data_IF_801767836735
#
_entry.id   IF_801767836735
#
_cell.length_a   1.000
_cell.length_b   1.000
_cell.length_c   1.000
_cell.angle_alpha   90.00
_cell.angle_beta   90.00
_cell.angle_gamma   90.00
#
_symmetry.space_group_name_H-M   'P 1'
#
loop_
_entity.id
_entity.type
_entity.pdbx_description
1 polymer ?
#
# COMPACT_ATOMS: atom_id res chain seq x y z
N UNK A 1 1.08 24.46 3.77
CA UNK A 1 1.90 23.50 3.14
C UNK A 1 3.13 22.72 2.91
N UNK A 2 3.55 22.13 3.78
CA UNK A 2 4.87 21.87 3.48
C UNK A 2 5.35 20.99 3.08
N UNK A 3 6.07 21.01 2.03
CA UNK A 3 6.36 19.67 0.96
C UNK A 3 7.50 18.77 2.00
N UNK A 4 7.28 17.84 1.54
CA UNK A 4 8.20 16.69 2.46
C UNK A 4 8.74 16.15 1.42
N UNK A 5 10.35 16.65 1.18
CA UNK A 5 11.22 16.06 0.00
C UNK A 5 11.74 14.85 0.59
N UNK A 6 11.19 13.88 -0.23
CA UNK A 6 11.51 12.33 -0.14
C UNK A 6 12.87 12.17 -1.12
N UNK A 7 14.33 11.39 -0.74
CA UNK A 7 14.89 10.73 -1.42
C UNK A 7 14.63 9.56 -2.26
N UNK A 8 14.31 9.75 -3.59
CA UNK A 8 13.92 9.09 -4.55
C UNK A 8 14.80 7.61 -4.99
N UNK A 9 14.16 6.79 -4.99
CA UNK A 9 15.35 5.35 -5.21
C UNK A 9 15.27 5.23 -6.70
N UNK A 10 16.57 4.53 -7.25
CA UNK A 10 16.62 4.67 -8.54
C UNK A 10 15.54 3.30 -8.68
N UNK A 11 14.71 3.66 -9.40
CA UNK A 11 13.35 2.59 -9.78
C UNK A 11 14.15 1.64 -10.98
N UNK A 12 14.07 0.70 -10.96
CA UNK A 12 14.66 -0.66 -12.08
C UNK A 12 13.06 -0.94 -13.09
N UNK A 13 12.09 -0.47 -12.62
CA UNK A 13 11.39 -0.58 -14.00
C UNK A 13 11.49 0.40 -15.36
N UNK A 14 11.26 -0.46 -16.55
CA UNK A 14 11.41 0.15 -17.53
C UNK A 14 10.25 1.53 -17.63
N UNK A 15 10.57 2.21 -18.98
CA UNK A 15 9.50 3.54 -18.94
C UNK A 15 8.17 3.30 -19.06
N UNK A 16 7.39 2.05 -18.69
CA UNK A 16 5.60 1.62 -18.74
C UNK A 16 5.81 1.38 -17.65
N UNK A 17 6.55 0.48 -16.66
CA UNK A 17 6.38 0.57 -15.49
C UNK A 17 6.28 1.32 -14.75
N UNK A 18 7.19 2.39 -14.67
CA UNK A 18 7.00 3.64 -14.38
C UNK A 18 5.99 4.23 -14.40
N UNK A 19 5.13 4.22 -15.92
CA UNK A 19 3.97 4.85 -16.52
C UNK A 19 2.75 4.05 -15.48
N UNK A 20 2.79 2.79 -15.24
CA UNK A 20 1.81 2.35 -14.34
C UNK A 20 1.95 2.40 -13.18
N UNK A 21 2.65 2.85 -12.17
CA UNK A 21 3.18 3.36 -10.80
C UNK A 21 2.43 4.30 -10.82
N UNK A 22 3.01 5.36 -11.82
CA UNK A 22 2.47 7.28 -11.82
C UNK A 22 0.71 7.18 -11.96
N UNK A 23 0.23 6.53 -13.02
CA UNK A 23 -1.41 6.28 -13.46
C UNK A 23 -1.66 5.72 -11.55
N UNK A 24 -1.51 4.70 -11.17
CA UNK A 24 -1.93 4.07 -9.53
C UNK A 24 -1.81 5.04 -8.74
N UNK A 25 -0.44 5.60 -8.66
CA UNK A 25 -0.21 6.90 -7.42
C UNK A 25 -1.45 8.09 -7.91
N UNK A 26 -1.60 8.36 -9.32
CA UNK A 26 -2.51 9.32 -9.58
C UNK A 26 -4.08 9.52 -9.61
N UNK A 27 -4.47 8.14 -9.36
CA UNK A 27 -5.56 7.20 -9.37
C UNK A 27 -6.07 7.75 -7.94
N UNK A 28 -5.02 7.03 -6.75
CA UNK A 28 -4.84 6.74 -5.25
C UNK A 28 -4.88 8.40 -5.04
N UNK A 29 -3.98 9.55 -5.32
CA UNK A 29 -4.38 10.77 -5.01
C UNK A 29 -5.73 11.70 -5.36
N UNK A 30 -6.25 11.08 -6.59
CA UNK A 30 -8.11 11.72 -7.49
C UNK A 30 -8.28 11.38 -6.15
N UNK A 31 -8.74 9.72 -5.91
CA UNK A 31 -9.56 9.71 -5.02
C UNK A 31 -9.65 9.88 -2.93
N UNK A 32 -8.36 9.71 -3.02
CA UNK A 32 -8.55 10.61 -1.60
C UNK A 32 -8.74 11.76 -1.40
N UNK A 33 -8.18 12.98 -2.27
CA UNK A 33 -8.50 14.19 -2.38
C UNK A 33 -9.90 14.61 -2.53
N UNK A 34 -10.63 13.53 -3.39
CA UNK A 34 -11.95 13.79 -3.18
C UNK A 34 -13.30 12.95 -2.89
N UNK A 35 -12.84 12.56 -2.02
CA UNK A 35 -13.34 11.70 -1.04
C UNK A 35 -13.82 12.13 0.58
N UNK A 36 -15.55 12.63 0.54
CA UNK A 36 -15.21 13.54 1.48
C UNK A 36 -15.39 13.03 3.13
N UNK A 37 -15.32 11.42 3.04
CA UNK A 37 -15.67 10.85 4.27
C UNK A 37 -14.05 10.60 5.21
N UNK A 38 -12.88 11.84 3.84
CA UNK A 38 -11.42 11.47 4.04
C UNK A 38 -11.04 12.83 5.23
N UNK A 39 -10.73 12.84 6.08
CA UNK A 39 -9.80 14.19 7.03
C UNK A 39 -8.70 14.49 6.78
N UNK A 40 -7.96 13.99 6.37
CA UNK A 40 -6.47 13.78 6.12
C UNK A 40 -5.67 12.39 5.26
N UNK A 41 -4.78 12.84 4.73
CA UNK A 41 -4.05 11.97 3.87
C UNK A 41 -2.54 11.97 3.39
N UNK A 42 -1.73 10.97 3.79
CA UNK A 42 -0.10 11.18 3.41
C UNK A 42 -0.16 10.22 1.96
N UNK A 43 0.55 10.63 1.27
CA UNK A 43 1.01 9.64 0.05
C UNK A 43 2.38 9.62 -0.32
N UNK A 44 3.48 8.56 -0.51
CA UNK A 44 4.15 8.27 -0.87
C UNK A 44 4.61 7.70 -1.90
N UNK A 45 5.76 7.39 -2.62
CA UNK A 45 6.03 6.17 -3.49
C UNK A 45 7.39 6.09 -3.70
N UNK A 46 8.43 5.26 -3.86
CA UNK A 46 9.72 4.51 -3.65
C UNK A 46 10.50 5.04 -2.64
N UNK A 47 9.30 4.29 -1.55
CA UNK A 47 10.08 4.33 0.37
C UNK A 47 11.38 3.75 0.00
N UNK A 48 12.25 4.54 0.05
CA UNK A 48 13.28 3.50 0.83
C UNK A 48 13.58 2.83 2.16
N UNK A 49 13.87 1.49 1.92
CA UNK A 49 14.08 1.04 3.32
C UNK A 49 13.28 0.15 4.20
N UNK A 50 12.05 0.40 3.20
CA UNK A 50 10.52 -0.80 3.56
C UNK A 50 10.21 -1.69 3.13
N UNK A 51 11.42 -2.50 2.44
CA UNK A 51 11.44 -3.94 2.09
C UNK A 51 10.46 -3.69 0.54
N UNK A 52 9.51 -4.91 0.49
CA UNK A 52 8.88 -4.99 -1.13
C UNK A 52 7.40 -4.66 -1.30
N UNK A 53 7.06 -3.42 0.26
CA UNK A 53 6.28 -2.58 -0.54
C UNK A 53 6.45 -0.93 -0.49
N UNK A 54 7.44 -0.40 -1.26
CA UNK A 54 7.61 0.22 -1.26
C UNK A 54 7.29 1.32 -2.06
N UNK A 55 6.48 0.86 -3.35
CA UNK A 55 6.28 1.05 -5.03
C UNK A 55 5.32 2.56 -4.39
N UNK A 56 3.84 2.19 -3.55
CA UNK A 56 3.35 3.18 -3.01
C UNK A 56 2.54 2.94 -1.22
N UNK A 57 2.66 3.82 -1.20
CA UNK A 57 2.01 3.89 0.29
C UNK A 57 1.20 4.84 0.42
N UNK A 58 -0.40 4.37 1.76
CA UNK A 58 -1.34 6.27 1.63
C UNK A 58 -1.49 5.98 2.95
N UNK A 59 -1.36 6.78 3.96
CA UNK A 59 -2.18 6.94 5.33
C UNK A 59 -3.30 7.57 5.51
N UNK A 60 -4.54 7.42 5.51
CA UNK A 60 -5.26 7.76 5.73
C UNK A 60 -6.06 7.88 7.30
N UNK A 61 -6.44 9.18 7.52
CA UNK A 61 -7.33 9.87 8.44
C UNK A 61 -8.84 9.34 8.30
N UNK A 62 -10.11 8.84 8.91
CA UNK A 62 -11.05 8.65 7.98
C UNK A 62 -12.22 9.59 9.13
N UNK A 63 -12.98 10.63 8.99
CA UNK A 63 -13.63 10.57 9.87
C UNK A 63 -14.61 10.36 10.53
N UNK A 64 -14.48 10.62 12.03
CA UNK A 64 -15.14 9.66 13.17
C UNK A 64 -14.62 7.95 13.36
N UNK A 65 -13.41 7.84 12.29
CA UNK A 65 -12.70 6.38 13.06
C UNK A 65 -11.17 6.60 13.44
N UNK A 66 -11.22 6.23 15.11
CA UNK A 66 -10.22 6.27 15.82
C UNK A 66 -8.73 6.26 15.18
N UNK A 67 -8.75 5.26 14.59
CA UNK A 67 -7.80 4.59 14.07
C UNK A 67 -7.14 5.08 12.37
N UNK A 68 -5.89 6.00 11.91
CA UNK A 68 -5.73 5.91 11.03
C UNK A 68 -5.60 4.45 10.28
N UNK A 69 -5.39 4.64 8.87
CA UNK A 69 -5.12 3.36 8.08
C UNK A 69 -3.89 3.56 7.45
N UNK A 70 -2.61 2.45 7.11
CA UNK A 70 -2.14 2.73 6.24
C UNK A 70 -1.82 1.91 5.38
N UNK A 71 -1.84 1.88 3.70
CA UNK A 71 -1.91 0.91 3.02
C UNK A 71 -0.73 0.89 2.15
N UNK A 72 -0.24 -0.06 2.22
CA UNK A 72 1.40 -0.25 1.42
C UNK A 72 1.32 -1.18 0.48
N UNK A 73 1.31 -0.50 -0.76
CA UNK A 73 1.39 -1.50 -2.06
C UNK A 73 2.66 -1.88 -2.86
N UNK A 74 2.39 -2.72 -3.18
CA UNK A 74 3.57 -3.66 -4.50
C UNK A 74 2.96 -3.47 -5.51
N UNK A 75 3.40 -2.96 -6.77
CA UNK A 75 2.75 -2.50 -7.85
C UNK A 75 3.75 -3.79 -8.81
N UNK A 76 3.21 -4.69 -9.09
CA UNK A 76 3.82 -5.71 -9.93
C UNK A 76 2.71 -5.79 -11.35
N UNK A 77 3.70 -4.77 -12.59
CA UNK A 77 2.78 -4.65 -13.65
C UNK A 77 3.92 -6.29 -14.23
N UNK A 78 2.83 -6.97 -15.06
CA UNK A 78 3.19 -7.85 -15.85
C UNK A 78 2.44 -7.68 -17.86
N UNK A 79 3.21 -7.41 -18.51
CA UNK A 79 3.00 -7.15 -19.80
C UNK A 79 2.71 -8.43 -20.48
N UNK A 80 3.03 -9.44 -19.92
CA UNK A 80 2.77 -11.04 -20.25
C UNK A 80 1.45 -11.24 -19.05
N UNK A 81 0.15 -11.57 -19.02
CA UNK A 81 -0.59 -12.47 -18.46
C UNK A 81 -0.40 -13.59 -18.17
N UNK A 82 0.30 -14.45 -18.54
CA UNK A 82 0.32 -15.61 -18.48
C UNK A 82 1.76 -16.36 -17.57
N UNK A 83 2.61 -14.79 -17.34
CA UNK A 83 3.32 -14.87 -15.70
C UNK A 83 2.63 -15.41 -14.50
N UNK A 84 2.60 -16.70 -14.22
CA UNK A 84 2.77 -16.80 -12.28
C UNK A 84 2.86 -15.90 -11.50
N UNK A 85 2.44 -14.77 -10.06
CA UNK A 85 2.92 -14.40 -8.91
C UNK A 85 3.50 -15.55 -8.49
N UNK A 86 4.93 -15.23 -8.49
CA UNK A 86 5.93 -15.58 -7.68
C UNK A 86 5.59 -14.79 -6.03
N UNK A 87 5.40 -16.11 -5.04
CA UNK A 87 5.06 -15.75 -4.40
C UNK A 87 6.18 -16.22 -3.16
N UNK A 88 7.18 -14.83 -2.64
CA UNK A 88 7.90 -15.14 -1.60
C UNK A 88 7.42 -14.91 -0.24
N UNK A 89 6.68 -15.79 0.10
CA UNK A 89 5.82 -15.11 2.25
C UNK A 89 6.99 -14.43 2.77
N UNK A 90 8.47 -15.35 3.40
CA UNK A 90 9.10 -14.78 3.50
C UNK A 90 9.34 -13.68 3.31
N UNK A 91 10.04 -13.21 2.11
CA UNK A 91 10.27 -11.81 1.72
C UNK A 91 9.20 -10.62 1.59
N UNK A 92 7.74 -11.05 1.69
CA UNK A 92 6.38 -10.69 2.31
C UNK A 92 6.32 -9.79 4.00
N UNK A 93 6.61 -11.23 4.63
CA UNK A 93 6.70 -11.41 6.22
C UNK A 93 8.19 -10.13 6.60
N UNK A 94 9.84 -10.31 5.99
CA UNK A 94 10.20 -9.70 6.23
C UNK A 94 10.00 -8.17 5.80
N UNK A 95 9.56 -8.33 4.75
CA UNK A 95 8.95 -6.60 4.22
C UNK A 95 8.22 -5.76 5.20
N UNK A 96 7.08 -6.89 5.60
CA UNK A 96 5.96 -6.37 6.84
C UNK A 96 6.81 -5.89 8.40
N UNK A 97 8.15 -6.48 8.89
CA UNK A 97 8.55 -6.36 9.71
C UNK A 97 9.35 -4.94 9.78
N UNK A 98 10.01 -4.98 8.60
CA UNK A 98 10.75 -3.28 8.01
C UNK A 98 9.69 -1.84 8.40
N UNK A 99 8.57 -2.20 7.77
CA UNK A 99 7.84 -0.82 7.46
C UNK A 99 6.91 -1.24 9.25
N UNK A 100 6.90 -1.74 10.01
CA UNK A 100 6.69 -1.96 11.63
C UNK A 100 7.65 -1.43 12.12
N UNK A 101 8.86 -1.97 11.93
CA UNK A 101 10.01 -1.08 12.47
C UNK A 101 10.14 0.36 12.01
N UNK A 102 9.62 0.50 11.10
CA UNK A 102 9.82 2.75 10.55
C UNK A 102 8.76 3.22 11.51
N UNK A 103 7.42 2.26 12.42
CA UNK A 103 6.90 3.11 13.15
C UNK A 103 7.22 4.29 14.47
N UNK A 104 7.73 5.26 14.02
CA UNK A 104 7.67 5.72 16.01
C UNK A 104 7.16 7.13 15.79
N UNK A 105 6.56 7.54 17.37
CA UNK A 105 5.49 9.02 17.80
C UNK A 105 6.40 9.75 17.08
N UNK A 106 7.69 9.65 16.99
CA UNK A 106 8.79 11.34 16.87
C UNK A 106 9.19 11.42 15.70
N UNK A 107 8.90 10.22 14.92
CA UNK A 107 9.29 10.26 13.28
C UNK A 107 9.21 11.31 12.65
N UNK A 108 10.05 11.90 11.82
CA UNK A 108 9.69 12.86 11.16
C UNK A 108 9.01 12.89 9.65
N UNK A 109 9.02 11.35 9.38
CA UNK A 109 8.28 11.06 8.34
C UNK A 109 6.63 10.98 9.06
N UNK A 110 5.77 11.80 8.34
CA UNK A 110 4.32 11.74 8.65
C UNK A 110 3.41 10.42 8.61
N UNK A 111 3.83 9.48 7.41
CA UNK A 111 3.40 8.52 6.72
C UNK A 111 3.29 7.23 7.89
N UNK A 112 4.62 7.66 8.70
CA UNK A 112 5.12 6.52 10.36
C UNK A 112 4.98 7.21 11.25
N UNK A 113 4.71 8.18 11.18
CA UNK A 113 4.81 9.31 12.61
C UNK A 113 3.57 8.92 13.57
N UNK A 114 3.53 7.68 13.98
CA UNK A 114 2.40 7.17 15.22
C UNK A 114 2.95 5.61 15.62
N UNK A 115 2.70 5.04 16.79
CA UNK A 115 2.17 3.39 16.88
C UNK A 115 2.31 2.85 16.31
N UNK A 116 2.62 1.84 15.87
CA UNK A 116 2.04 0.59 15.06
C UNK A 116 1.00 0.18 15.41
N UNK A 117 0.77 -0.19 16.60
CA UNK A 117 -0.41 -0.96 17.23
C UNK A 117 -1.79 0.09 17.18
N UNK A 118 -1.81 1.43 16.80
CA UNK A 118 -2.56 2.00 17.23
C UNK A 118 -2.87 2.89 15.47
N UNK A 119 -1.73 1.90 14.51
CA UNK A 119 -2.36 2.10 13.16
C UNK A 119 -3.09 0.85 12.42
N UNK A 120 -4.07 0.74 11.69
CA UNK A 120 -5.14 -0.02 10.84
C UNK A 120 -3.65 -0.16 9.40
N UNK A 121 -3.25 -1.45 9.42
CA UNK A 121 -1.63 -1.54 8.22
C UNK A 121 -2.88 -2.69 7.36
N UNK A 122 -2.59 -2.58 5.72
CA UNK A 122 -2.85 -3.26 5.02
C UNK A 122 -1.27 -3.46 3.97
N UNK A 123 -0.80 -4.24 3.50
CA UNK A 123 -0.23 -4.70 2.84
C UNK A 123 -0.76 -5.99 1.36
N UNK A 124 -0.37 -4.81 0.17
CA UNK A 124 -1.41 -5.30 -0.70
C UNK A 124 -0.50 -5.75 -1.78
N UNK A 125 -0.31 -6.75 -2.74
CA UNK A 125 0.37 -6.77 -3.83
C UNK A 125 -0.59 -6.63 -5.10
N UNK A 126 -0.48 -5.78 -5.90
CA UNK A 126 -1.39 -4.85 -7.40
C UNK A 126 -0.83 -5.60 -8.14
N UNK A 127 -1.48 -6.43 -8.99
CA UNK A 127 -0.99 -7.27 -10.19
C UNK A 127 -2.27 -7.69 -11.32
N UNK A 128 -1.43 -7.38 -12.22
CA UNK A 128 -2.10 -8.25 -13.59
C UNK A 128 -1.53 -9.66 -13.70
N UNK A 129 -1.03 -9.81 -12.78
CA UNK A 129 -0.62 -11.46 -13.04
C UNK A 129 -1.65 -12.77 -12.54
N UNK A 130 -1.93 -13.56 -13.68
CA UNK A 130 -3.12 -14.32 -12.93
C UNK A 130 -2.93 -15.35 -12.12
N UNK A 131 -3.90 -15.37 -10.88
CA UNK A 131 -3.54 -15.74 -9.63
C UNK A 131 -3.72 -17.36 -9.66
N UNK A 132 -2.83 -17.97 -9.20
CA UNK A 132 -3.04 -19.73 -8.49
C UNK A 132 -3.57 -20.31 -7.64
N UNK A 133 -3.94 -19.20 -6.65
CA UNK A 133 -4.30 -19.83 -4.83
C UNK A 133 -5.94 -20.07 -5.61
N UNK A 134 -6.15 -20.49 -6.35
CA UNK A 134 -7.46 -20.84 -6.44
C UNK A 134 -7.18 -22.52 -6.34
N UNK A 135 -5.58 -23.37 -6.08
CA UNK A 135 -5.35 -24.06 -5.95
C UNK A 135 -5.06 -24.90 -4.80
N UNK A 136 -5.29 -23.89 -4.11
CA UNK A 136 -4.30 -23.69 -2.24
C UNK A 136 -5.42 -22.91 -1.38
N UNK A 137 -6.63 -23.27 -1.13
CA UNK A 137 -7.84 -22.57 -0.85
C UNK A 137 -7.38 -22.88 0.84
N UNK A 138 -6.64 -22.29 1.53
CA UNK A 138 -7.21 -22.17 3.12
C UNK A 138 -7.93 -21.00 3.37
N UNK A 139 -8.63 -20.85 3.53
CA UNK A 139 -10.15 -20.20 4.09
C UNK A 139 -10.60 -19.55 3.55
N UNK A 140 -11.61 -19.41 2.22
CA UNK A 140 -12.25 -19.08 1.74
C UNK A 140 -13.77 -18.27 2.41
N UNK A 141 -13.26 -17.41 3.97
CA UNK A 141 -14.45 -16.43 4.58
C UNK A 141 -14.26 -15.59 4.72
N UNK A 142 -13.03 -14.80 4.64
CA UNK A 142 -12.48 -13.10 5.11
C UNK A 142 -12.53 -12.07 3.94
N UNK A 143 -12.86 -12.44 2.67
CA UNK A 143 -13.10 -11.38 1.81
C UNK A 143 -14.43 -11.04 1.75
N UNK A 144 -15.51 -11.83 1.95
CA UNK A 144 -16.63 -11.00 1.52
C UNK A 144 -17.69 -10.28 2.39
N UNK A 145 -17.15 -10.02 3.98
CA UNK A 145 -18.51 -9.60 4.61
C UNK A 145 -17.65 -8.33 5.11
N UNK A 146 -16.66 -7.54 4.74
CA UNK A 146 -16.46 -6.37 4.89
C UNK A 146 -16.71 -4.78 4.14
N UNK A 147 -17.19 -5.20 3.10
CA UNK A 147 -17.26 -4.31 1.89
C UNK A 147 -19.09 -3.94 1.75
N UNK A 148 -19.77 -4.79 2.40
CA UNK A 148 -21.13 -4.64 1.66
C UNK A 148 -21.74 -4.16 2.88
N UNK A 149 -21.76 -3.63 4.04
CA UNK A 149 -22.32 -3.21 5.21
C UNK A 149 -22.42 -2.20 5.60
N UNK A 150 -21.92 -1.32 4.85
CA UNK A 150 -22.28 0.11 5.11
C UNK A 150 -22.95 0.69 3.96
N UNK A 151 -23.70 0.34 3.20
CA UNK A 151 -24.77 0.89 2.05
C UNK A 151 -25.98 0.34 2.69
N UNK A 152 -26.54 0.66 4.07
CA UNK A 152 -27.90 1.19 4.07
C UNK A 152 -28.04 2.15 5.16
#
# INVERSE_FOLDING_TARGET
MSVATYDKGEGTSGIRGQLYETKLLSLIFYRAKHDDSIEEFQLASNIADIGAFDDICIKVKMKGIAKPLIVCIQAKHKDDSEQTLDIDLIKYFRSYLKVRERFESDNKDELFKDKFEETESYFVIYTSGKDTFGKFAVGSEFASQRWHSQAK
#
